data_IF_678426325191
#
_entry.id   IF_678426325191
#
_cell.length_a   1.000
_cell.length_b   1.000
_cell.length_c   1.000
_cell.angle_alpha   90.00
_cell.angle_beta   90.00
_cell.angle_gamma   90.00
#
_symmetry.space_group_name_H-M   'P 1'
#
loop_
_entity.id
_entity.type
_entity.pdbx_description
1 polymer ?
#
# COMPACT_ATOMS: atom_id res chain seq x y z
N UNK A 1 3.74 -30.48 2.94
CA UNK A 1 2.40 -29.62 2.76
C UNK A 1 2.34 -28.44 2.05
N UNK A 2 2.18 -27.73 1.18
CA UNK A 2 2.12 -26.38 0.67
C UNK A 2 1.72 -25.85 2.20
N UNK A 3 2.21 -24.64 2.39
CA UNK A 3 1.44 -23.91 3.51
C UNK A 3 0.42 -23.44 2.46
N UNK A 4 -0.23 -22.02 3.20
CA UNK A 4 -1.65 -21.37 2.27
C UNK A 4 -0.45 -20.38 1.66
N UNK A 5 -1.36 -20.21 0.55
CA UNK A 5 -0.34 -19.46 -0.66
C UNK A 5 -0.51 -17.68 0.20
N UNK A 6 0.54 -17.24 0.37
CA UNK A 6 1.04 -15.50 0.12
C UNK A 6 -0.32 -14.49 -0.80
N UNK A 7 -1.07 -13.59 0.17
CA UNK A 7 -1.64 -12.64 -0.50
C UNK A 7 -0.60 -11.56 -0.30
N UNK A 8 -0.09 -10.49 -1.34
CA UNK A 8 0.71 -8.87 -1.33
C UNK A 8 -0.61 -8.13 -1.24
N UNK A 9 -0.41 -7.57 -0.18
CA UNK A 9 -1.48 -6.15 0.39
C UNK A 9 -0.95 -4.83 0.08
N UNK A 10 -1.31 -4.62 -1.32
CA UNK A 10 -0.88 -3.33 -2.06
C UNK A 10 -1.04 -2.04 -1.25
N UNK A 11 -0.40 -0.77 -1.62
CA UNK A 11 -0.38 0.09 -0.98
C UNK A 11 -2.28 0.75 -0.57
N UNK A 12 -2.95 0.85 -1.88
CA UNK A 12 -4.49 0.84 -2.16
C UNK A 12 -5.40 0.25 -1.23
N UNK A 13 -5.17 -1.12 -0.73
CA UNK A 13 -5.63 -1.45 0.34
C UNK A 13 -5.59 -0.89 1.33
N UNK A 14 -4.76 -0.36 1.71
CA UNK A 14 -4.20 0.53 2.89
C UNK A 14 -5.02 1.51 3.03
N UNK A 15 -4.64 2.46 1.77
CA UNK A 15 -5.13 3.85 1.69
C UNK A 15 -6.03 4.05 1.68
N UNK A 16 -6.98 2.83 0.95
CA UNK A 16 -8.44 3.29 1.10
C UNK A 16 -9.47 2.77 2.41
N UNK A 17 -8.87 1.51 3.24
CA UNK A 17 -9.36 1.77 5.17
C UNK A 17 -9.02 3.09 5.58
N UNK A 18 -8.17 4.14 5.65
CA UNK A 18 -8.02 5.37 5.79
C UNK A 18 -9.06 6.54 5.08
N UNK A 19 -9.28 6.44 4.27
CA UNK A 19 -10.07 7.28 3.33
C UNK A 19 -11.57 7.02 3.28
N UNK A 20 -11.93 8.25 4.09
CA UNK A 20 -13.71 8.06 4.57
C UNK A 20 -14.50 8.02 3.38
N UNK A 21 -13.89 8.61 2.49
CA UNK A 21 -14.75 8.84 0.73
C UNK A 21 -14.91 7.53 0.22
N UNK A 22 -13.85 6.69 0.16
CA UNK A 22 -13.33 5.66 -0.33
C UNK A 22 -14.45 4.50 -0.44
N UNK A 23 -15.15 4.28 -1.70
CA UNK A 23 -16.56 3.77 -1.98
C UNK A 23 -16.24 1.91 -1.40
N UNK A 24 -14.83 1.56 -1.43
CA UNK A 24 -14.71 0.15 -1.31
C UNK A 24 -13.85 0.50 0.41
N UNK A 25 -13.58 1.28 1.05
CA UNK A 25 -13.48 1.79 2.68
C UNK A 25 -14.15 0.41 3.35
N UNK A 26 -15.15 -0.35 3.26
CA UNK A 26 -16.12 -1.14 4.30
C UNK A 26 -15.10 -2.44 3.44
N UNK A 27 -15.35 -2.71 2.65
CA UNK A 27 -14.54 -3.85 1.74
C UNK A 27 -13.13 -4.12 2.36
N UNK A 28 -12.34 -3.38 2.24
CA UNK A 28 -11.01 -3.25 2.47
C UNK A 28 -10.39 -3.35 3.84
N UNK A 29 -11.52 -2.42 4.73
CA UNK A 29 -11.33 -3.10 6.14
C UNK A 29 -11.85 -4.15 6.58
N UNK A 30 -12.54 -4.56 5.85
CA UNK A 30 -13.30 -6.58 6.21
C UNK A 30 -12.18 -6.92 5.85
N UNK A 31 -11.70 -6.93 4.94
CA UNK A 31 -10.35 -7.61 4.54
C UNK A 31 -9.00 -7.79 5.40
N UNK A 32 -8.54 -6.55 5.80
CA UNK A 32 -7.24 -6.26 6.77
C UNK A 32 -8.21 -6.80 8.35
N UNK A 33 -9.23 -6.71 8.60
CA UNK A 33 -9.82 -7.89 10.27
C UNK A 33 -9.71 -9.01 9.63
N UNK A 34 -9.65 -9.41 8.43
CA UNK A 34 -10.00 -10.96 8.53
C UNK A 34 -7.83 -11.52 8.44
N UNK A 35 -6.87 -10.39 8.08
CA UNK A 35 -5.60 -10.31 8.24
C UNK A 35 -4.83 -10.90 9.69
N UNK A 36 -5.78 -9.90 10.34
CA UNK A 36 -5.77 -9.38 11.43
C UNK A 36 -5.61 -11.03 12.86
N UNK A 37 -7.60 -11.50 12.12
CA UNK A 37 -7.54 -12.40 12.66
C UNK A 37 -6.90 -13.96 12.25
N UNK A 38 -5.51 -13.41 11.65
CA UNK A 38 -4.77 -14.99 11.08
C UNK A 38 -5.35 -15.57 10.08
N UNK A 39 -6.11 -15.38 9.49
CA UNK A 39 -7.03 -16.18 8.65
C UNK A 39 -6.62 -16.03 6.79
N UNK A 40 -5.83 -14.91 6.34
CA UNK A 40 -5.06 -14.96 5.38
C UNK A 40 -3.25 -15.18 5.79
N UNK A 41 -2.50 -15.45 5.11
CA UNK A 41 -1.20 -15.52 4.80
C UNK A 41 -0.59 -13.83 3.99
N UNK A 42 -0.79 -12.97 4.95
CA UNK A 42 -0.84 -11.72 4.31
C UNK A 42 0.83 -11.55 4.34
N UNK A 43 1.16 -10.62 3.57
CA UNK A 43 3.06 -9.94 2.77
C UNK A 43 2.47 -8.65 2.56
N UNK A 44 3.18 -7.26 2.93
CA UNK A 44 3.20 -6.48 2.22
C UNK A 44 4.67 -6.27 2.10
N UNK A 45 4.97 -5.01 1.15
CA UNK A 45 6.40 -4.46 1.31
C UNK A 45 6.54 -2.89 2.08
N UNK A 46 7.85 -3.08 2.67
CA UNK A 46 8.29 -1.53 2.80
C UNK A 46 8.02 -0.52 2.15
N UNK A 47 7.80 -0.56 0.67
CA UNK A 47 7.54 0.32 -0.50
C UNK A 47 6.00 0.59 -0.16
N UNK A 48 5.19 -0.28 -0.27
CA UNK A 48 3.71 -0.26 -0.21
C UNK A 48 3.14 0.67 1.23
N UNK A 49 4.30 0.54 2.51
CA UNK A 49 4.10 1.20 3.54
C UNK A 49 4.13 2.63 3.40
N UNK A 50 5.08 2.95 3.14
CA UNK A 50 6.13 4.40 2.26
C UNK A 50 5.25 5.14 1.51
N UNK A 51 4.32 4.39 0.65
CA UNK A 51 3.65 4.74 -0.06
C UNK A 51 2.50 5.05 0.65
N UNK A 52 1.80 4.45 1.42
CA UNK A 52 0.41 4.80 2.17
C UNK A 52 0.67 5.79 3.05
N UNK A 53 2.19 5.57 3.34
CA UNK A 53 2.49 6.81 4.64
C UNK A 53 2.26 7.98 3.25
N UNK A 54 2.86 8.28 2.22
CA UNK A 54 3.32 9.60 1.72
C UNK A 54 1.69 9.65 1.05
N UNK A 55 1.06 9.01 0.86
CA UNK A 55 -0.31 9.26 0.34
C UNK A 55 -1.51 10.19 1.62
N UNK A 56 -1.39 9.33 2.87
CA UNK A 56 -1.94 9.81 4.18
C UNK A 56 -1.39 11.13 4.49
N UNK A 57 -0.45 11.32 4.64
CA UNK A 57 0.35 12.79 4.70
C UNK A 57 -0.28 13.67 3.68
N UNK A 58 -0.40 13.60 2.56
CA UNK A 58 -0.71 14.41 1.63
C UNK A 58 -2.27 14.56 2.09
N UNK A 59 -3.11 13.80 1.97
CA UNK A 59 -4.05 13.74 2.07
C UNK A 59 -5.01 14.64 3.24
N UNK A 60 -4.14 14.19 4.60
CA UNK A 60 -4.72 14.94 5.81
C UNK A 60 -3.82 16.57 5.60
N UNK A 61 -3.05 16.82 4.92
CA UNK A 61 -2.58 17.88 4.67
C UNK A 61 -3.71 19.01 3.71
N UNK A 62 -3.64 18.14 3.09
CA UNK A 62 -4.93 18.39 1.90
C UNK A 62 -6.40 19.07 2.59
N UNK A 63 -6.77 17.83 3.73
CA UNK A 63 -7.84 18.23 4.03
C UNK A 63 -7.82 19.99 5.16
N UNK A 64 -6.60 19.79 6.04
CA UNK A 64 -6.11 20.52 7.21
C UNK A 64 -6.18 22.47 6.18
N UNK A 65 -5.51 22.86 4.69
CA UNK A 65 -5.29 23.38 4.03
C UNK A 65 -6.49 24.03 2.99
N UNK A 66 -7.75 22.61 3.11
CA UNK A 66 -8.81 22.95 2.06
C UNK A 66 -8.44 23.00 0.75
N UNK A 67 -7.53 22.30 0.57
CA UNK A 67 -6.81 22.23 -1.10
C UNK A 67 -6.19 20.94 -1.72
N UNK A 68 -6.75 20.75 -2.69
CA UNK A 68 -6.10 19.59 -3.56
C UNK A 68 -5.14 20.17 -4.64
N UNK A 69 -4.46 21.32 -4.22
CA UNK A 69 -3.25 21.82 -5.14
C UNK A 69 -1.79 21.27 -4.54
N UNK A 70 -1.53 19.94 -5.34
CA UNK A 70 0.05 19.53 -5.00
C UNK A 70 0.84 20.29 -4.33
N UNK A 71 1.19 22.10 -5.36
CA UNK A 71 2.07 22.48 -4.62
C UNK A 71 2.14 23.13 -3.98
N UNK A 72 0.96 23.34 -3.15
CA UNK A 72 0.93 24.23 -2.12
C UNK A 72 0.93 23.29 -0.48
N UNK A 73 0.13 22.04 -0.76
CA UNK A 73 0.03 20.54 -0.24
C UNK A 73 1.65 20.94 0.46
N UNK A 74 2.88 20.36 -0.83
CA UNK A 74 4.11 19.98 -0.12
C UNK A 74 4.54 21.31 -0.07
N UNK A 75 4.26 22.37 -0.15
CA UNK A 75 5.17 23.63 0.11
C UNK A 75 4.90 24.10 1.89
N UNK A 76 3.51 23.81 1.89
CA UNK A 76 3.14 23.76 3.74
C UNK A 76 4.11 22.84 4.36
N UNK A 77 3.60 21.62 3.69
CA UNK A 77 4.42 20.44 4.90
C UNK A 77 6.24 20.39 4.63
N UNK A 78 6.70 21.59 4.17
CA UNK A 78 7.88 21.44 3.99
C UNK A 78 8.41 23.24 5.17
N UNK A 79 7.22 23.65 5.43
CA UNK A 79 7.60 25.37 6.01
C UNK A 79 6.52 25.25 7.11
N UNK A 80 5.48 24.61 7.03
CA UNK A 80 4.48 24.83 8.72
C UNK A 80 4.69 23.19 9.26
N UNK A 81 5.32 23.69 10.30
CA UNK A 81 5.06 22.16 11.60
C UNK A 81 3.87 21.82 11.81
N UNK A 82 2.94 23.04 11.85
CA UNK A 82 1.95 22.34 12.37
C UNK A 82 1.07 21.66 11.67
N UNK A 83 1.05 22.20 10.44
CA UNK A 83 0.28 21.61 8.98
C UNK A 83 1.03 19.98 9.46
N UNK A 84 2.60 19.96 9.21
CA UNK A 84 3.26 18.51 8.90
C UNK A 84 2.66 17.59 10.54
N UNK A 85 3.49 18.22 11.60
CA UNK A 85 2.77 17.08 12.60
C UNK A 85 1.02 17.13 12.67
N UNK A 86 0.69 17.70 12.51
CA UNK A 86 -0.72 17.16 12.91
C UNK A 86 -1.16 16.28 11.58
N UNK A 87 -0.67 16.49 10.26
CA UNK A 87 -0.78 15.62 8.97
C UNK A 87 0.09 14.20 9.30
N UNK A 88 1.39 14.36 10.10
CA UNK A 88 2.29 12.85 10.54
C UNK A 88 1.30 12.16 11.34
N UNK A 89 0.68 12.86 12.37
CA UNK A 89 -0.20 11.78 12.89
C UNK A 89 -1.09 10.51 12.42
N UNK A 90 -1.82 10.91 11.34
CA UNK A 90 -2.38 10.12 10.58
C UNK A 90 -1.01 8.87 10.30
N UNK A 91 -0.14 8.97 9.91
CA UNK A 91 1.19 8.61 9.14
C UNK A 91 1.12 7.48 10.54
N UNK A 92 1.78 7.25 12.00
CA UNK A 92 1.68 7.29 13.21
C UNK A 92 0.67 5.94 13.20
N UNK A 93 -0.37 6.65 12.96
CA UNK A 93 -1.28 5.15 13.08
C UNK A 93 -1.57 4.38 12.04
N UNK A 94 -0.72 5.01 10.99
CA UNK A 94 -0.79 3.66 9.94
C UNK A 94 0.43 2.51 10.31
N UNK A 95 1.71 3.56 10.70
CA UNK A 95 3.30 2.68 11.09
C UNK A 95 2.92 1.30 12.49
N UNK A 96 1.91 2.30 12.87
CA UNK A 96 1.64 1.58 14.44
C UNK A 96 0.84 0.14 14.12
N UNK A 97 -0.31 0.51 13.51
CA UNK A 97 -1.13 -0.72 12.64
C UNK A 97 -0.21 -1.12 12.14
N UNK A 98 0.45 -0.97 11.31
CA UNK A 98 0.94 -2.48 10.22
C UNK A 98 2.35 -2.81 11.18
N UNK A 99 2.54 -2.17 12.20
CA UNK A 99 3.70 -3.00 13.61
C UNK A 99 2.96 -3.88 14.15
N UNK A 100 1.39 -3.76 14.43
CA UNK A 100 1.28 -4.57 15.29
C UNK A 100 0.56 -5.66 14.69
N UNK A 101 0.06 -5.78 13.66
CA UNK A 101 0.15 -6.72 12.45
C UNK A 101 1.24 -7.74 12.54
N UNK A 102 2.66 -7.06 12.48
CA UNK A 102 3.66 -7.85 12.30
C UNK A 102 4.34 -8.33 13.68
N UNK A 103 4.20 -7.76 14.86
CA UNK A 103 4.44 -8.34 16.30
C UNK A 103 3.44 -9.44 16.55
N UNK A 104 1.90 -9.18 15.61
CA UNK A 104 0.92 -10.68 15.77
C UNK A 104 0.95 -11.79 14.94
N UNK A 105 2.35 -11.73 13.93
CA UNK A 105 2.81 -12.52 13.61
C UNK A 105 1.82 -12.98 12.17
N UNK A 106 0.79 -12.16 11.85
CA UNK A 106 -0.25 -12.19 10.74
C UNK A 106 0.18 -11.64 9.43
N UNK A 107 1.35 -10.42 9.85
CA UNK A 107 1.40 -9.93 8.60
C UNK A 107 3.00 -10.14 8.28
N UNK A 108 3.44 -10.47 7.28
CA UNK A 108 5.05 -10.33 6.85
C UNK A 108 5.57 -8.93 6.26
N UNK A 109 6.40 -8.41 6.42
CA UNK A 109 7.05 -7.61 5.48
C UNK A 109 8.02 -7.87 4.80
N UNK A 110 8.21 -7.13 3.26
CA UNK A 110 8.95 -7.57 2.55
C UNK A 110 10.33 -6.08 2.41
N UNK A 111 11.93 -6.82 2.99
CA UNK A 111 12.39 -4.75 2.80
C UNK A 111 13.02 -5.13 1.59
N UNK A 112 13.04 -6.18 0.72
CA UNK A 112 14.16 -5.95 -0.53
C UNK A 112 13.20 -4.94 -1.02
N UNK A 113 14.07 -4.81 -2.28
CA UNK A 113 13.90 -3.56 -3.16
C UNK A 113 13.65 -4.44 -4.34
N UNK A 114 12.88 -4.00 -5.64
CA UNK A 114 13.17 -4.37 -6.94
C UNK A 114 14.41 -3.95 -7.83
N UNK A 115 14.99 -4.72 -8.92
CA UNK A 115 16.25 -4.38 -9.06
C UNK A 115 15.86 -3.46 -10.69
N UNK A 116 16.08 -1.86 -10.72
CA UNK A 116 15.76 -1.08 -11.67
C UNK A 116 15.72 -1.74 -12.88
N UNK A 117 16.57 -2.95 -13.23
CA UNK A 117 16.93 -3.41 -14.68
C UNK A 117 15.72 -4.24 -15.17
N UNK A 118 15.05 -5.00 -14.26
CA UNK A 118 13.91 -5.81 -13.87
C UNK A 118 12.56 -4.76 -14.34
N UNK A 119 12.41 -3.81 -13.30
CA UNK A 119 11.15 -2.59 -13.49
C UNK A 119 11.07 -1.83 -14.91
N UNK A 120 12.11 -1.46 -15.92
CA UNK A 120 12.33 -1.45 -16.92
C UNK A 120 11.26 -2.62 -17.70
N UNK A 121 11.39 -3.39 -18.12
CA UNK A 121 11.12 -4.64 -18.71
C UNK A 121 9.69 -4.83 -17.91
N UNK A 122 9.31 -4.97 -16.83
CA UNK A 122 8.13 -4.84 -16.22
C UNK A 122 7.41 -3.99 -16.52
N UNK A 123 7.47 -2.66 -16.27
CA UNK A 123 6.77 -1.52 -16.56
C UNK A 123 6.53 -1.28 -18.12
N UNK A 124 7.34 -1.97 -18.77
CA UNK A 124 6.95 -1.53 -19.92
C UNK A 124 6.22 -2.82 -20.63
N UNK A 125 6.29 -3.67 -20.56
CA UNK A 125 5.53 -5.23 -20.51
C UNK A 125 4.28 -5.04 -20.12
N UNK A 126 3.39 -4.60 -19.12
CA UNK A 126 2.62 -4.32 -18.48
C UNK A 126 1.87 -3.00 -18.52
N UNK A 127 2.74 -2.13 -19.00
CA UNK A 127 2.12 -0.43 -18.97
C UNK A 127 2.22 0.03 -17.49
N UNK A 128 2.95 -0.32 -16.47
CA UNK A 128 2.60 -0.42 -15.17
C UNK A 128 3.30 1.32 -14.79
N UNK A 129 3.18 2.03 -14.18
CA UNK A 129 3.92 3.04 -13.34
C UNK A 129 5.19 2.23 -12.56
N UNK A 130 5.71 3.45 -12.10
CA UNK A 130 7.04 2.46 -11.41
C UNK A 130 6.80 1.89 -10.33
N UNK A 131 5.94 2.03 -9.33
CA UNK A 131 5.81 1.83 -7.98
C UNK A 131 4.64 0.90 -8.13
N UNK A 132 3.87 0.45 -9.30
CA UNK A 132 3.79 -0.83 -9.56
C UNK A 132 4.26 -2.24 -9.65
N UNK A 133 5.43 -1.22 -10.93
CA UNK A 133 6.06 -2.20 -11.38
C UNK A 133 6.97 -2.61 -10.20
N UNK A 134 7.48 -1.84 -9.17
CA UNK A 134 7.77 -2.26 -7.68
C UNK A 134 7.66 -3.34 -6.97
N UNK A 135 6.41 -2.80 -7.50
CA UNK A 135 5.16 -3.93 -6.54
C UNK A 135 5.13 -5.80 -6.88
N UNK A 136 5.29 -5.67 -8.20
CA UNK A 136 5.32 -6.39 -9.03
C UNK A 136 6.34 -7.34 -9.17
N UNK A 137 7.68 -6.47 -9.29
CA UNK A 137 9.18 -7.40 -9.00
C UNK A 137 9.18 -7.82 -7.87
N UNK A 138 9.15 -6.96 -6.59
CA UNK A 138 9.49 -7.62 -5.30
C UNK A 138 8.64 -9.12 -5.25
N UNK A 139 7.20 -9.40 -5.59
CA UNK A 139 5.92 -10.22 -5.73
C UNK A 139 6.93 -11.65 -6.44
N UNK A 140 7.43 -11.03 -7.75
CA UNK A 140 8.22 -12.30 -8.38
C UNK A 140 9.27 -12.85 -7.70
N UNK A 141 10.25 -11.99 -7.24
CA UNK A 141 11.26 -12.26 -6.33
C UNK A 141 10.80 -13.28 -5.33
N UNK A 142 9.69 -13.18 -4.72
CA UNK A 142 9.37 -13.48 -3.64
C UNK A 142 7.91 -14.86 -3.60
N UNK A 143 8.09 -15.27 -5.18
CA UNK A 143 7.59 -16.64 -5.54
C UNK A 143 5.54 -16.14 -5.36
N UNK A 144 5.21 -14.92 -5.00
CA UNK A 144 4.04 -14.49 -4.41
C UNK A 144 2.82 -14.27 -5.64
N UNK A 145 1.83 -14.92 -5.88
CA UNK A 145 0.78 -14.93 -7.21
C UNK A 145 -0.19 -14.25 -6.82
N UNK A 146 -0.47 -13.99 -5.82
CA UNK A 146 -2.07 -13.09 -4.92
C UNK A 146 -1.62 -11.88 -4.93
N UNK A 147 -2.62 -10.85 -5.51
CA UNK A 147 -2.19 -9.28 -5.14
C UNK A 147 -3.72 -8.89 -4.15
N UNK A 148 -3.98 -8.36 -3.08
CA UNK A 148 -5.37 -7.39 -2.59
C UNK A 148 -4.89 -6.25 -3.31
N UNK A 149 -5.53 -5.36 -4.50
CA UNK A 149 -5.03 -4.29 -4.50
C UNK A 149 -6.64 -3.84 -5.47
N UNK A 150 -6.60 -2.51 -5.46
CA UNK A 150 -8.12 -1.76 -5.85
C UNK A 150 -7.71 -1.28 -7.57
N UNK A 151 -6.58 -1.33 -7.63
CA UNK A 151 -5.65 -0.87 -8.78
C UNK A 151 -5.84 -2.03 -10.13
N UNK A 152 -6.88 -1.72 -11.42
CA UNK A 152 -7.20 -2.66 -12.08
C UNK A 152 -6.30 -2.86 -12.87
N UNK A 153 -4.97 -1.96 -12.96
CA UNK A 153 -3.87 -2.37 -13.71
C UNK A 153 -3.42 -3.19 -13.50
N UNK A 154 -3.51 -4.39 -12.41
CA UNK A 154 -2.94 -5.70 -12.20
C UNK A 154 -3.19 -6.56 -12.50
N UNK A 155 -5.01 -6.63 -13.29
CA UNK A 155 -5.63 -7.32 -13.64
C UNK A 155 -5.31 -7.92 -15.49
N UNK A 156 -4.20 -6.70 -15.97
CA UNK A 156 -3.38 -6.78 -16.88
C UNK A 156 -2.62 -8.57 -17.25
N UNK A 157 -2.11 -8.86 -15.87
CA UNK A 157 -1.08 -9.87 -15.71
C UNK A 157 -1.94 -11.32 -15.25
N UNK A 158 -1.97 -12.23 -16.45
CA UNK A 158 -2.65 -13.28 -16.49
C UNK A 158 -1.80 -13.99 -15.54
N UNK A 159 -0.62 -14.32 -15.37
CA UNK A 159 -0.05 -15.11 -13.91
C UNK A 159 -0.30 -14.45 -12.53
N UNK A 160 -1.12 -13.86 -12.07
CA UNK A 160 -1.27 -13.23 -11.17
C UNK A 160 -3.23 -13.43 -10.91
N UNK A 161 -3.21 -13.56 -9.35
CA UNK A 161 -4.76 -13.35 -9.43
C UNK A 161 -4.76 -12.34 -8.30
N UNK A 162 -5.73 -11.57 -8.93
CA UNK A 162 -6.02 -10.01 -7.91
C UNK A 162 -7.30 -10.73 -7.23
N UNK A 163 -7.01 -9.87 -6.17
CA UNK A 163 -8.37 -9.70 -4.99
C UNK A 163 -8.54 -8.31 -4.90
N UNK A 164 -9.66 -7.91 -5.19
CA UNK A 164 -10.64 -6.49 -5.18
C UNK A 164 -11.78 -6.92 -4.30
N UNK A 165 -10.74 -6.60 -2.77
CA UNK A 165 -11.69 -6.96 -1.54
C UNK A 165 -13.20 -5.68 -1.02
#
# INVERSE_FOLDING_TARGET
>A
MKGPEKIYIDSSILVSHYSKDAVDRKECTAFLNTVEKGKINAVTSSIAIDETAYILLKFKAAEILGTDRHYKILDSLRHDKNVFDEAWEVVEVHIDFVDALRVKNVLQIITQTADPLELKDIAKKYQLLPRDASHLGIMRRNMIKNIATNDSDFERIKDLKVWMP
#
